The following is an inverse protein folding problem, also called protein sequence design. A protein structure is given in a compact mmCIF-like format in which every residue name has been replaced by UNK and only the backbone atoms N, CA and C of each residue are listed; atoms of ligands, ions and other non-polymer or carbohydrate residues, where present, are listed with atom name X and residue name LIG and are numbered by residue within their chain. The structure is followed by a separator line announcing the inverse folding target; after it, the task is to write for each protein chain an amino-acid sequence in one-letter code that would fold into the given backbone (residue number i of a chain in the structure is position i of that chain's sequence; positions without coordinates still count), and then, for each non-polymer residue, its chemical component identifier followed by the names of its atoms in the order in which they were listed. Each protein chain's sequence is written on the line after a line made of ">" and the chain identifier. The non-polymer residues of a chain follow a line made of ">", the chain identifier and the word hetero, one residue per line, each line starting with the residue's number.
data_IF_870456173449
#
_entry.id   IF_870456173449
#
_cell.length_a   1.000
_cell.length_b   1.000
_cell.length_c   1.000
_cell.angle_alpha   90.00
_cell.angle_beta   90.00
_cell.angle_gamma   90.00
#
_symmetry.space_group_name_H-M   'P 1'
#
loop_
_entity.id
_entity.type
_entity.pdbx_description
1 polymer ?
#
# COMPACT_ATOMS: atom_id res chain seq x y z
N UNK A 1 -18.64 6.16 -15.19
CA UNK A 1 -18.20 6.18 -13.87
C UNK A 1 -16.80 6.27 -13.77
N UNK A 2 -15.77 7.34 -13.26
CA UNK A 2 -14.73 7.70 -13.45
C UNK A 2 -14.20 7.21 -12.20
N UNK A 3 -13.11 5.84 -12.84
CA UNK A 3 -12.28 5.46 -11.97
C UNK A 3 -11.37 6.91 -11.37
N UNK A 4 -11.37 7.00 -10.26
CA UNK A 4 -10.47 8.11 -9.58
C UNK A 4 -8.91 7.39 -10.11
N UNK A 5 -8.18 8.27 -10.71
CA UNK A 5 -6.85 8.18 -10.71
C UNK A 5 -6.17 8.67 -9.52
N UNK A 6 -5.69 7.71 -8.50
CA UNK A 6 -5.51 8.34 -7.35
C UNK A 6 -3.76 8.61 -7.71
N UNK A 7 -2.74 9.52 -6.85
CA UNK A 7 -1.71 10.02 -7.45
C UNK A 7 -0.85 9.46 -5.98
N UNK A 8 0.50 8.76 -6.59
CA UNK A 8 1.42 7.93 -5.21
C UNK A 8 1.68 8.80 -4.09
N UNK A 9 1.35 10.09 -4.58
CA UNK A 9 1.19 11.20 -3.38
C UNK A 9 0.10 11.44 -2.46
N UNK A 10 -1.05 11.12 -3.23
CA UNK A 10 -2.29 11.64 -2.60
C UNK A 10 -2.70 10.56 -1.59
N UNK A 11 -2.24 9.01 -2.17
CA UNK A 11 -2.23 7.85 -1.68
C UNK A 11 -1.20 7.71 -0.21
N UNK A 12 -0.23 8.28 -0.37
CA UNK A 12 0.81 8.41 0.86
C UNK A 12 0.31 9.24 1.55
N UNK A 13 -0.26 10.77 1.41
CA UNK A 13 -0.86 11.15 2.38
C UNK A 13 -2.05 11.04 3.14
N UNK A 14 -3.02 10.21 2.65
CA UNK A 14 -4.63 9.38 2.48
C UNK A 14 -4.02 8.66 3.84
N UNK A 15 -2.98 7.29 3.57
CA UNK A 15 -2.82 6.79 4.75
C UNK A 15 -1.64 7.41 5.82
N UNK A 16 -1.07 8.80 5.55
CA UNK A 16 0.25 9.13 6.62
C UNK A 16 1.30 8.55 6.01
N UNK A 17 1.35 7.55 5.01
CA UNK A 17 2.80 6.80 4.47
C UNK A 17 3.72 7.72 3.67
N UNK A 18 4.75 7.78 3.84
CA UNK A 18 5.98 8.67 3.19
C UNK A 18 5.90 8.02 1.32
N UNK A 19 5.82 8.59 0.41
CA UNK A 19 5.98 8.35 -0.67
C UNK A 19 7.18 7.38 -1.19
N UNK A 20 7.97 7.24 -0.25
CA UNK A 20 9.09 6.37 -0.55
C UNK A 20 8.62 4.96 0.04
N UNK A 21 7.86 4.58 0.91
CA UNK A 21 7.09 3.71 1.73
C UNK A 21 6.04 3.07 0.39
N UNK A 22 5.07 3.86 0.00
CA UNK A 22 4.58 3.49 -0.93
C UNK A 22 5.44 3.29 -2.47
N UNK A 23 6.37 3.83 -2.85
CA UNK A 23 7.18 3.27 -3.81
C UNK A 23 7.92 1.97 -3.67
N UNK A 24 8.23 1.70 -2.46
CA UNK A 24 9.04 0.28 -2.47
C UNK A 24 7.93 -0.94 -2.22
N UNK A 25 6.21 -0.78 -1.75
CA UNK A 25 5.25 -1.61 -2.10
C UNK A 25 5.42 -1.78 -3.80
N UNK A 26 5.14 -0.97 -4.67
CA UNK A 26 5.52 -0.49 -5.98
C UNK A 26 6.75 -1.49 -6.66
N UNK A 27 7.62 -0.88 -6.29
CA UNK A 27 8.76 -2.29 -6.32
C UNK A 27 8.40 -3.84 -6.27
N UNK A 28 8.22 -3.62 -4.88
CA UNK A 28 7.35 -4.88 -4.64
C UNK A 28 6.76 -5.59 -5.26
N UNK A 29 5.70 -5.22 -5.74
CA UNK A 29 4.41 -5.62 -6.61
C UNK A 29 4.57 -5.94 -7.83
N UNK A 30 5.80 -5.47 -8.45
CA UNK A 30 6.58 -5.08 -10.07
C UNK A 30 5.62 -3.94 -10.57
N UNK A 31 5.30 -3.08 -9.85
CA UNK A 31 4.64 -1.92 -10.65
C UNK A 31 5.67 -1.19 -10.51
N UNK A 32 5.62 -0.86 -12.17
CA UNK A 32 6.96 0.52 -12.78
C UNK A 32 6.75 1.77 -12.40
N UNK A 33 5.62 2.00 -11.67
CA UNK A 33 5.82 3.66 -11.54
C UNK A 33 6.69 4.43 -10.32
N UNK A 34 7.58 4.62 -10.75
CA UNK A 34 8.02 5.49 -9.60
C UNK A 34 8.29 7.20 -9.22
N UNK A 35 7.25 7.47 -9.92
CA UNK A 35 7.13 9.07 -9.98
C UNK A 35 5.93 9.20 -8.49
N UNK A 36 5.99 10.37 -7.95
CA UNK A 36 4.51 10.81 -6.99
C UNK A 36 4.08 11.00 -7.78
N UNK A 37 4.07 12.04 -8.91
CA UNK A 37 2.52 12.25 -9.96
C UNK A 37 2.17 11.39 -11.01
N UNK A 38 2.60 10.27 -10.60
CA UNK A 38 1.81 9.06 -11.00
C UNK A 38 0.55 8.85 -10.26
N UNK A 39 -0.40 8.39 -11.67
CA UNK A 39 -1.53 7.92 -11.58
C UNK A 39 -1.59 6.55 -11.40
N UNK A 40 -2.12 6.00 -10.33
CA UNK A 40 -1.83 4.31 -9.99
C UNK A 40 -3.49 4.17 -10.52
N UNK A 41 -3.75 3.20 -11.24
CA UNK A 41 -5.02 2.44 -11.47
C UNK A 41 -5.53 2.10 -10.33
N UNK A 42 -6.93 1.99 -9.90
CA UNK A 42 -7.54 1.52 -8.78
C UNK A 42 -6.68 0.52 -8.21
N UNK A 43 -6.71 -0.97 -9.29
CA UNK A 43 -6.51 -2.31 -9.11
C UNK A 43 -4.96 -2.01 -8.26
N UNK A 44 -4.15 -1.70 -8.92
CA UNK A 44 -2.95 -0.84 -8.17
C UNK A 44 -2.47 -0.50 -6.63
N UNK A 45 -3.89 0.46 -6.84
CA UNK A 45 -3.33 1.09 -5.77
C UNK A 45 -4.02 0.78 -4.38
N UNK A 46 -5.47 -0.13 -4.96
CA UNK A 46 -5.40 -1.33 -3.73
C UNK A 46 -5.03 -2.91 -3.56
N UNK A 47 -3.91 -3.05 -4.62
CA UNK A 47 -2.65 -3.88 -4.13
C UNK A 47 -1.78 -3.35 -2.79
N UNK A 48 -1.51 -2.05 -2.75
CA UNK A 48 -0.64 -1.39 -1.95
C UNK A 48 -1.16 -1.14 -1.01
N UNK A 49 -2.75 -0.29 -1.16
CA UNK A 49 -3.26 -0.51 0.22
C UNK A 49 -3.59 -2.16 1.15
N UNK A 50 -3.94 -2.94 0.46
CA UNK A 50 -4.20 -4.12 0.95
C UNK A 50 -2.71 -4.96 1.43
N UNK A 51 -1.82 -4.56 0.84
CA UNK A 51 -0.38 -4.83 1.61
C UNK A 51 0.11 -3.81 2.86
N UNK A 52 -0.06 -2.81 2.62
CA UNK A 52 -0.31 -1.66 3.84
C UNK A 52 -1.06 -2.18 5.34
N UNK A 53 -2.17 -2.62 5.07
CA UNK A 53 -3.60 -2.91 5.90
C UNK A 53 -2.98 -3.97 6.09
N UNK A 54 -2.57 -4.63 5.88
CA UNK A 54 -1.94 -6.45 5.81
C UNK A 54 -0.90 -6.00 6.71
N UNK A 55 -0.92 -6.24 8.07
CA UNK A 55 0.68 -6.51 9.00
C UNK A 55 0.70 -7.79 8.02
N UNK A 56 1.99 -8.31 7.25
CA UNK A 56 2.48 -9.87 7.27
C UNK A 56 2.03 -10.35 8.60
N UNK A 57 1.29 -11.18 8.24
CA UNK A 57 0.98 -12.57 9.21
C UNK A 57 2.62 -12.70 10.08
N UNK A 58 2.09 -12.03 11.06
CA UNK A 58 3.65 -12.06 12.25
C UNK A 58 3.38 -13.63 12.59
N UNK A 59 4.38 -14.32 11.38
CA UNK A 59 4.25 -15.49 12.24
C UNK A 59 5.24 -15.75 13.77
N UNK A 60 4.71 -15.25 14.71
CA UNK A 60 4.93 -15.31 15.98
C UNK A 60 3.70 -15.67 16.57
N UNK A 61 3.85 -16.94 17.35
CA UNK A 61 3.32 -18.22 17.56
C UNK A 61 2.49 -18.22 18.88
N UNK A 62 1.69 -19.33 19.45
CA UNK A 62 0.58 -18.78 20.38
C UNK A 62 0.88 -18.81 22.07
N UNK A 63 0.29 -18.01 22.40
CA UNK A 63 0.66 -17.69 24.01
C UNK A 63 -0.93 -16.59 24.53
N UNK A 64 -1.91 -16.60 24.66
CA UNK A 64 -1.77 -17.39 26.65
C UNK A 64 -3.21 -17.26 26.47
N UNK A 65 -4.33 -18.20 27.22
CA UNK A 65 -6.14 -18.51 27.63
C UNK A 65 -6.21 -17.54 28.57
N UNK A 66 -7.38 -16.88 28.26
CA UNK A 66 -8.06 -15.93 28.73
C UNK A 66 -8.36 -16.75 30.09
N UNK A 67 -7.54 -15.61 30.96
CA UNK A 67 -8.01 -15.89 32.33
C UNK A 67 -9.45 -15.63 32.99
#
# INVERSE_FOLDING_TARGET
>A
MGFVDIAIADLAADYGVSVETVCAWCDRLGIRYTSPQTRLPLEDAKAIILALTTPAPVNDQPDTPQS
#
